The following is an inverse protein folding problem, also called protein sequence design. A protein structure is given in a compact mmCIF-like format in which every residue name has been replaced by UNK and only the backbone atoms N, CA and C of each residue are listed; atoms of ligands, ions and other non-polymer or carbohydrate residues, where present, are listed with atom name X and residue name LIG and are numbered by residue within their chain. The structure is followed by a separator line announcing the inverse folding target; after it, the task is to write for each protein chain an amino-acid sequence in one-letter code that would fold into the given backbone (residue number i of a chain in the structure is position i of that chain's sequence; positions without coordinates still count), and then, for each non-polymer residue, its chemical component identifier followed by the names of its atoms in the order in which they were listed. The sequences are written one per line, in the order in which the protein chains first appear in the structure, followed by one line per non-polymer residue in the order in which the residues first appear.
data_IF_075963449740
#
_entry.id   IF_075963449740
#
_cell.length_a   1.000
_cell.length_b   1.000
_cell.length_c   1.000
_cell.angle_alpha   90.00
_cell.angle_beta   90.00
_cell.angle_gamma   90.00
#
_symmetry.space_group_name_H-M   'P 1'
#
loop_
_entity.id
_entity.type
_entity.pdbx_description
1 polymer ?
#
# COMPACT_ATOMS: atom_id res chain seq x y z
N UNK A 1 3.98 1.71 56.57
CA UNK A 1 3.79 0.62 55.33
C UNK A 1 2.73 1.57 54.43
N UNK A 2 2.97 1.29 53.14
CA UNK A 2 2.40 1.84 52.06
C UNK A 2 1.10 1.44 51.96
N UNK A 3 0.07 1.22 51.79
CA UNK A 3 -0.88 0.84 51.32
C UNK A 3 -1.27 0.31 50.20
N UNK A 4 -0.74 -0.46 49.28
CA UNK A 4 -1.26 -1.31 48.06
C UNK A 4 -2.40 -1.64 47.75
N UNK A 5 -2.72 -0.21 46.53
CA UNK A 5 -4.61 -0.31 46.51
C UNK A 5 -4.33 -0.83 44.85
N UNK A 6 -4.51 -1.83 44.77
CA UNK A 6 -4.70 -2.86 43.82
C UNK A 6 -6.32 -2.51 43.05
N UNK A 7 -6.63 -1.57 42.23
CA UNK A 7 -7.52 -1.43 41.07
C UNK A 7 -7.50 -2.20 39.96
N UNK A 8 -7.37 -3.63 40.16
CA UNK A 8 -7.80 -4.49 39.22
C UNK A 8 -8.99 -4.83 38.73
N UNK A 9 -9.56 -3.81 37.52
CA UNK A 9 -11.09 -4.44 36.82
C UNK A 9 -10.52 -5.32 35.74
N UNK A 10 -10.94 -6.61 35.99
CA UNK A 10 -10.56 -7.71 34.63
C UNK A 10 -11.92 -7.76 34.65
N UNK A 11 -12.26 -7.46 33.33
CA UNK A 11 -13.77 -7.76 32.98
C UNK A 11 -13.62 -8.70 32.29
N UNK A 12 -13.87 -9.57 31.99
CA UNK A 12 -14.15 -10.99 30.80
C UNK A 12 -15.62 -11.14 31.29
N UNK A 13 -16.18 -10.78 29.91
CA UNK A 13 -17.39 -11.84 29.39
C UNK A 13 -17.77 -11.01 28.03
N UNK A 14 -17.84 -12.04 27.25
CA UNK A 14 -18.01 -11.89 25.79
C UNK A 14 -19.71 -11.51 25.51
N UNK A 15 -19.73 -9.85 25.30
CA UNK A 15 -20.41 -8.88 24.69
C UNK A 15 -20.11 -8.08 23.57
N UNK A 16 -20.26 -8.91 22.32
CA UNK A 16 -20.22 -8.19 21.03
C UNK A 16 -20.91 -7.26 20.38
N UNK A 17 -20.87 -5.80 21.75
CA UNK A 17 -21.60 -4.96 21.67
C UNK A 17 -20.35 -4.37 20.60
N UNK A 18 -22.08 -3.71 19.59
CA UNK A 18 -21.39 -2.97 18.41
C UNK A 18 -20.34 -1.66 19.20
N UNK A 19 -19.16 -1.99 19.29
CA UNK A 19 -18.05 -0.65 19.93
C UNK A 19 -18.50 0.59 19.54
N UNK A 20 -18.77 1.16 19.89
CA UNK A 20 -18.95 2.58 20.13
C UNK A 20 -17.39 2.78 21.17
N UNK A 21 -16.59 2.54 20.36
CA UNK A 21 -15.15 2.58 21.23
C UNK A 21 -14.14 3.56 20.34
N UNK A 22 -13.47 3.73 20.56
CA UNK A 22 -12.02 4.65 19.99
C UNK A 22 -10.86 3.57 19.45
N UNK A 23 -10.99 3.54 17.83
CA UNK A 23 -9.93 3.14 17.34
C UNK A 23 -8.76 3.07 17.27
N UNK A 24 -8.14 2.24 17.79
CA UNK A 24 -6.51 2.58 18.02
C UNK A 24 -5.35 2.20 16.53
N UNK A 25 -4.26 2.79 15.83
CA UNK A 25 -3.65 2.42 14.76
C UNK A 25 -2.67 2.83 15.24
N UNK A 26 -1.68 1.83 14.72
CA UNK A 26 -0.14 2.12 14.95
C UNK A 26 0.55 1.92 13.16
N UNK A 27 2.06 2.66 13.51
CA UNK A 27 2.89 2.61 12.16
C UNK A 27 3.06 0.87 12.73
N UNK A 28 3.85 0.48 11.22
CA UNK A 28 4.43 -0.45 10.91
C UNK A 28 5.41 -0.70 11.54
N UNK A 29 5.63 -0.05 12.53
CA UNK A 29 7.32 0.25 13.90
C UNK A 29 6.47 -0.49 14.79
N UNK A 30 5.37 -0.35 15.67
CA UNK A 30 4.78 -0.72 16.20
C UNK A 30 4.52 0.59 17.14
N UNK A 31 4.83 2.09 16.25
CA UNK A 31 4.69 3.42 17.04
C UNK A 31 2.91 3.63 17.46
N UNK A 32 2.42 3.87 18.47
CA UNK A 32 1.29 4.86 18.25
C UNK A 32 1.06 5.82 17.22
N UNK A 33 0.03 5.88 16.72
CA UNK A 33 -0.08 7.00 15.59
C UNK A 33 -1.26 7.77 15.50
N UNK A 34 -2.73 7.07 15.19
CA UNK A 34 -4.06 7.58 15.64
C UNK A 34 -5.08 6.95 16.50
N UNK A 35 -5.82 7.87 16.89
CA UNK A 35 -6.84 7.11 17.31
C UNK A 35 -8.38 8.14 16.69
N UNK A 36 -8.97 7.46 16.17
CA UNK A 36 -10.45 7.58 15.73
C UNK A 36 -11.82 6.78 16.02
N UNK A 37 -12.97 8.28 15.88
CA UNK A 37 -14.34 7.29 16.10
C UNK A 37 -14.43 6.63 15.29
N UNK A 38 -13.96 5.73 14.24
CA UNK A 38 -14.52 4.91 13.31
C UNK A 38 -13.70 4.21 12.83
N UNK A 39 -13.28 3.03 11.85
CA UNK A 39 -12.87 1.97 11.40
C UNK A 39 -12.52 2.90 10.50
N UNK A 40 -11.19 2.60 10.28
CA UNK A 40 -10.12 3.45 9.30
C UNK A 40 -10.92 2.35 7.17
N UNK A 41 -11.00 1.12 7.39
CA UNK A 41 -12.30 0.24 6.24
C UNK A 41 -13.55 1.41 5.70
N UNK A 42 -14.07 1.92 7.14
CA UNK A 42 -15.17 2.87 6.82
C UNK A 42 -15.25 4.27 6.15
N UNK A 43 -13.87 4.83 6.13
CA UNK A 43 -14.02 5.83 5.65
C UNK A 43 -13.74 5.83 4.14
N UNK A 44 -14.20 6.95 3.52
CA UNK A 44 -14.16 7.26 1.91
C UNK A 44 -12.40 7.24 1.87
N UNK A 45 -11.78 6.55 0.70
CA UNK A 45 -11.19 6.86 -0.25
C UNK A 45 -10.96 7.45 -1.25
N UNK A 46 -9.70 8.04 -1.49
CA UNK A 46 -9.00 8.81 -2.72
C UNK A 46 -8.80 8.21 -4.27
N UNK A 47 -9.45 8.63 -5.32
CA UNK A 47 -9.06 7.91 -6.20
C UNK A 47 -8.02 7.82 -6.92
N UNK A 48 -7.37 9.32 -6.35
CA UNK A 48 -6.06 9.05 -7.03
C UNK A 48 -4.90 8.49 -6.83
N UNK A 49 -4.78 8.28 -5.34
CA UNK A 49 -3.61 7.48 -4.75
C UNK A 49 -4.19 6.43 -3.07
N UNK A 50 -5.51 5.96 -3.53
CA UNK A 50 -5.94 5.30 -2.72
C UNK A 50 -5.56 5.86 -1.21
N UNK A 51 -5.85 6.92 -0.62
CA UNK A 51 -5.23 7.51 0.29
C UNK A 51 -6.69 7.71 0.98
N UNK A 52 -6.71 7.66 2.46
CA UNK A 52 -8.07 7.51 3.40
C UNK A 52 -7.88 8.72 4.13
N UNK A 53 -9.15 9.17 3.43
CA UNK A 53 -10.23 10.61 4.17
C UNK A 53 -10.51 10.54 5.28
N UNK A 54 -9.64 11.36 5.94
CA UNK A 54 -10.23 12.18 7.63
C UNK A 54 -10.92 13.62 7.36
N UNK A 55 -11.87 13.90 7.55
CA UNK A 55 -12.64 15.10 7.48
C UNK A 55 -12.71 15.60 8.96
N UNK A 56 -11.58 16.66 9.03
CA UNK A 56 -10.98 17.62 10.22
C UNK A 56 -12.28 18.18 10.91
N UNK A 57 -13.59 18.67 10.09
CA UNK A 57 -14.56 19.66 10.79
C UNK A 57 -15.54 18.59 11.60
N UNK A 58 -15.60 17.21 11.11
CA UNK A 58 -16.98 16.27 11.17
C UNK A 58 -16.00 15.59 12.66
N UNK A 59 -15.39 14.75 12.74
CA UNK A 59 -14.77 13.66 12.93
C UNK A 59 -13.59 14.14 14.34
N UNK A 60 -13.69 13.25 15.19
CA UNK A 60 -12.37 13.08 16.51
C UNK A 60 -12.04 12.50 15.93
N UNK A 61 -10.50 12.74 16.13
CA UNK A 61 -9.18 11.96 15.93
C UNK A 61 -8.21 12.70 16.39
N UNK A 62 -7.29 12.41 16.78
CA UNK A 62 -6.06 11.96 17.47
C UNK A 62 -4.71 11.34 16.41
N UNK A 63 -3.94 12.62 15.93
CA UNK A 63 -2.52 11.94 15.25
C UNK A 63 -1.12 12.43 15.50
N UNK A 64 -0.39 11.79 15.87
CA UNK A 64 1.25 11.50 16.45
C UNK A 64 1.46 11.24 15.39
N UNK A 65 2.05 12.67 14.66
CA UNK A 65 2.86 12.47 13.63
C UNK A 65 3.73 13.93 13.59
N UNK A 66 4.90 13.90 13.32
CA UNK A 66 5.38 14.95 12.91
C UNK A 66 5.21 15.60 10.93
N UNK A 67 5.41 16.81 11.12
CA UNK A 67 5.01 17.51 10.24
C UNK A 67 6.47 17.65 9.49
N UNK A 68 7.04 17.14 8.25
CA UNK A 68 8.12 17.93 7.42
C UNK A 68 8.13 18.55 5.84
N UNK A 69 8.93 18.58 5.24
CA UNK A 69 9.16 19.56 4.05
C UNK A 69 7.77 18.92 3.31
N UNK A 70 7.35 20.27 2.96
CA UNK A 70 6.33 20.15 1.57
C UNK A 70 6.79 19.37 0.32
N UNK A 71 6.22 18.76 -0.22
CA UNK A 71 6.46 18.14 -1.39
C UNK A 71 5.61 18.62 -2.23
N UNK A 72 6.05 18.80 -3.63
CA UNK A 72 4.83 19.18 -4.78
C UNK A 72 5.33 17.84 -5.66
N UNK A 73 3.50 17.38 -5.63
CA UNK A 73 3.06 16.25 -6.71
C UNK A 73 2.57 16.28 -7.63
N UNK A 74 3.31 15.96 -8.80
CA UNK A 74 2.38 16.11 -10.20
C UNK A 74 1.63 14.92 -10.54
N UNK A 75 -0.10 15.00 -10.03
CA UNK A 75 -1.28 14.19 -10.87
C UNK A 75 -1.36 13.85 -11.94
N UNK A 76 -0.88 15.08 -12.51
CA UNK A 76 -1.30 14.77 -14.38
C UNK A 76 -0.78 15.90 -14.93
N UNK A 77 -0.91 16.26 -16.37
CA UNK A 77 -0.23 16.92 -17.39
C UNK A 77 -0.04 18.16 -16.64
N UNK A 78 -1.03 19.22 -16.60
CA UNK A 78 -1.03 20.35 -15.45
C UNK A 78 -1.22 20.19 -13.97
N UNK A 79 -1.61 19.08 -13.16
CA UNK A 79 -1.87 19.16 -12.15
C UNK A 79 -0.73 19.01 -11.05
N UNK A 80 -0.95 20.46 -10.27
CA UNK A 80 0.35 20.52 -8.89
C UNK A 80 -0.45 20.07 -8.02
N UNK A 81 -0.13 19.44 -6.91
CA UNK A 81 -0.48 19.18 -5.30
C UNK A 81 0.73 19.69 -4.47
N UNK A 82 1.03 20.18 -3.44
CA UNK A 82 1.42 20.94 -2.23
C UNK A 82 0.64 19.88 -1.08
N UNK A 83 1.65 19.06 -0.91
CA UNK A 83 1.96 18.28 0.11
C UNK A 83 2.50 18.20 1.12
N UNK A 84 1.58 18.59 2.70
CA UNK A 84 2.72 18.77 3.96
C UNK A 84 2.97 17.40 4.40
N UNK A 85 3.97 16.50 4.18
CA UNK A 85 3.98 15.39 5.00
C UNK A 85 4.31 15.52 6.26
N UNK A 86 3.57 14.43 6.73
CA UNK A 86 3.65 13.87 8.35
C UNK A 86 4.15 12.45 8.42
N UNK A 87 5.47 12.33 9.07
CA UNK A 87 5.92 11.13 9.19
C UNK A 87 5.63 11.14 10.53
N UNK A 88 5.99 9.33 10.50
CA UNK A 88 5.94 8.60 12.45
C UNK A 88 7.37 9.39 12.35
N UNK A 89 7.14 9.81 14.57
CA UNK A 89 7.73 10.23 14.99
C UNK A 89 9.56 9.03 15.23
N UNK A 90 9.07 7.78 15.45
CA UNK A 90 10.36 6.48 15.38
C UNK A 90 10.93 6.08 14.34
N UNK A 91 10.36 5.85 13.33
CA UNK A 91 11.00 5.14 12.49
C UNK A 91 10.98 6.32 10.95
N UNK A 92 10.20 7.54 10.81
CA UNK A 92 10.12 8.47 9.94
C UNK A 92 9.15 8.15 8.78
N UNK A 93 8.42 6.91 8.70
CA UNK A 93 7.68 6.28 7.89
C UNK A 93 6.77 7.41 7.35
N UNK A 94 6.24 7.55 6.23
CA UNK A 94 5.09 8.44 5.68
C UNK A 94 3.82 8.10 6.01
N UNK A 95 3.23 8.61 6.67
CA UNK A 95 1.74 8.02 7.58
C UNK A 95 0.56 8.70 7.03
N UNK A 96 1.05 10.28 6.50
CA UNK A 96 -0.40 11.27 6.46
C UNK A 96 0.01 12.37 5.10
N UNK A 97 -0.56 13.06 4.88
CA UNK A 97 -0.34 14.55 4.46
C UNK A 97 -1.55 15.10 4.39
N UNK A 98 -1.54 16.43 4.57
CA UNK A 98 -2.42 17.37 4.60
C UNK A 98 -2.02 18.78 3.24
N UNK A 99 -2.93 19.22 2.80
CA UNK A 99 -2.55 20.15 1.93
C UNK A 99 -2.34 21.73 1.99
N UNK A 100 -3.02 22.33 3.81
CA UNK A 100 -2.43 23.16 4.28
C UNK A 100 -1.05 23.04 5.59
N UNK A 101 -0.81 23.83 5.44
CA UNK A 101 0.61 24.47 5.57
C UNK A 101 0.28 23.85 7.96
N UNK A 102 -0.47 24.34 8.32
CA UNK A 102 -0.97 24.12 9.50
C UNK A 102 -1.99 22.86 9.78
N UNK A 103 -1.35 21.59 10.76
CA UNK A 103 -1.70 20.36 11.21
C UNK A 103 -3.26 20.82 11.67
N UNK A 104 -4.39 20.00 11.09
CA UNK A 104 -5.48 20.32 10.83
C UNK A 104 -5.94 21.73 10.67
N UNK A 105 -5.60 22.35 9.76
CA UNK A 105 -5.24 23.54 9.09
C UNK A 105 -6.62 23.85 8.08
N UNK A 106 -6.67 22.54 7.61
CA UNK A 106 -7.58 22.19 5.69
C UNK A 106 -8.97 21.59 6.23
N UNK A 107 -9.67 21.13 5.61
CA UNK A 107 -10.69 20.50 5.76
C UNK A 107 -10.21 18.76 5.96
N UNK A 108 -9.36 18.30 5.42
CA UNK A 108 -9.05 16.91 5.06
C UNK A 108 -7.53 17.08 5.53
N UNK A 109 -7.19 15.79 5.90
CA UNK A 109 -6.39 14.74 6.09
C UNK A 109 -6.10 13.67 5.53
N UNK A 110 -5.19 13.17 4.95
CA UNK A 110 -4.89 12.07 4.17
C UNK A 110 -4.34 10.72 4.32
N UNK A 111 -5.20 9.76 4.88
CA UNK A 111 -3.78 8.90 5.47
C UNK A 111 -3.11 7.86 4.06
N UNK A 112 -1.93 7.67 4.12
CA UNK A 112 -1.54 7.03 3.04
C UNK A 112 -1.94 5.44 3.68
N UNK A 113 -2.20 4.71 2.77
CA UNK A 113 -2.94 3.16 2.43
C UNK A 113 -1.50 2.56 2.76
N UNK A 114 -1.93 1.22 3.69
CA UNK A 114 -1.22 0.80 4.44
C UNK A 114 0.21 1.03 5.28
N UNK A 115 -0.30 2.35 5.65
CA UNK A 115 0.88 3.38 6.58
C UNK A 115 0.48 2.66 7.99
N UNK A 116 -0.55 2.37 8.29
CA UNK A 116 -1.07 1.84 9.40
C UNK A 116 -1.58 0.53 9.49
N UNK A 117 -1.96 0.14 10.77
CA UNK A 117 -2.58 -1.03 11.05
C UNK A 117 -3.30 -0.90 12.55
N UNK A 118 -4.15 -1.57 12.60
CA UNK A 118 -5.18 -2.04 14.49
C UNK A 118 -4.27 -2.80 14.55
N UNK A 119 -3.97 -4.10 14.40
CA UNK A 119 -2.97 -4.78 15.28
C UNK A 119 -1.40 -4.72 15.40
N UNK A 120 -0.82 -5.12 16.25
CA UNK A 120 0.96 -4.55 16.35
C UNK A 120 1.24 -6.04 15.64
N UNK A 121 2.37 -5.81 14.82
CA UNK A 121 2.69 -6.77 14.84
C UNK A 121 2.66 -8.07 13.06
N UNK A 122 1.54 -7.29 12.61
CA UNK A 122 0.91 -8.02 11.51
C UNK A 122 0.18 -6.97 10.55
N UNK A 123 0.79 -7.31 9.30
CA UNK A 123 1.18 -6.46 8.40
C UNK A 123 -0.38 -6.49 7.21
N UNK A 124 -1.17 -4.85 7.40
CA UNK A 124 -2.61 -5.20 6.55
C UNK A 124 -3.10 -6.16 5.62
N UNK A 125 -3.74 -7.24 5.51
CA UNK A 125 -3.79 -7.49 4.20
C UNK A 125 -4.41 -7.30 3.11
N UNK A 126 -4.77 -5.74 2.89
CA UNK A 126 -4.94 -5.33 1.95
C UNK A 126 -3.27 -4.86 0.86
N UNK A 127 -2.82 -5.40 1.57
CA UNK A 127 -0.98 -5.14 0.63
C UNK A 127 -1.04 -5.84 -0.39
N UNK A 128 -1.93 -7.21 -0.71
CA UNK A 128 -2.12 -7.85 -2.07
C UNK A 128 -2.92 -7.88 -3.17
N UNK A 129 -4.16 -6.73 -2.68
CA UNK A 129 -5.51 -7.17 -3.90
C UNK A 129 -5.57 -6.32 -5.12
N UNK A 130 -4.28 -5.74 -5.77
CA UNK A 130 -4.13 -5.56 -6.93
C UNK A 130 -2.62 -4.98 -7.62
N UNK A 131 -2.19 -6.34 -7.52
CA UNK A 131 -1.31 -6.31 -8.78
C UNK A 131 -1.54 -6.56 -9.89
N UNK A 132 -1.75 -6.00 -11.30
CA UNK A 132 -2.46 -5.91 -11.98
C UNK A 132 -1.69 -7.34 -12.34
N UNK A 133 -2.91 -8.39 -12.72
CA UNK A 133 -2.41 -9.67 -13.03
C UNK A 133 -3.19 -10.48 -12.10
N UNK A 134 -3.38 -10.70 -10.58
CA UNK A 134 -4.45 -11.54 -9.74
C UNK A 134 -5.71 -10.91 -9.55
N UNK A 135 -6.81 -11.49 -10.46
CA UNK A 135 -8.03 -11.19 -10.25
C UNK A 135 -8.33 -12.63 -8.73
N UNK A 136 -9.47 -12.05 -7.85
CA UNK A 136 -9.71 -12.13 -6.71
C UNK A 136 -10.85 -13.64 -7.17
N UNK A 137 -10.38 -15.14 -7.40
CA UNK A 137 -11.55 -16.40 -7.04
C UNK A 137 -12.02 -16.15 -5.93
N UNK A 138 -13.31 -15.53 -6.74
CA UNK A 138 -14.91 -15.39 -5.48
C UNK A 138 -15.00 -16.67 -5.23
N UNK A 139 -15.64 -16.62 -3.95
CA UNK A 139 -16.67 -17.79 -3.37
C UNK A 139 -16.08 -19.29 -3.46
N UNK A 140 -16.65 -19.24 -1.99
CA UNK A 140 -16.36 -20.80 -1.30
C UNK A 140 -17.89 -20.83 -0.98
N UNK A 141 -18.71 -21.17 -2.15
CA UNK A 141 -19.90 -21.97 -2.41
C UNK A 141 -19.79 -23.50 -2.89
N UNK A 142 -19.59 -24.10 -2.24
CA UNK A 142 -19.32 -25.38 -2.75
C UNK A 142 -21.19 -26.15 -2.76
N UNK A 143 -20.98 -26.18 -4.29
CA UNK A 143 -22.00 -27.50 -4.37
C UNK A 143 -21.43 -27.82 -6.35
N UNK A 144 -21.31 -28.54 -6.82
CA UNK A 144 -21.19 -29.42 -8.12
C UNK A 144 -20.92 -28.58 -9.73
N UNK A 145 -20.80 -29.25 -10.10
CA UNK A 145 -20.83 -29.28 -12.02
C UNK A 145 -19.30 -29.30 -12.92
N UNK A 146 -19.12 -30.61 -13.19
CA UNK A 146 -18.45 -30.95 -13.95
C UNK A 146 -18.34 -29.77 -15.13
N UNK A 147 -17.18 -29.15 -15.88
CA UNK A 147 -17.08 -28.29 -17.20
C UNK A 147 -15.76 -28.10 -17.32
N UNK A 148 -15.22 -29.25 -18.37
CA UNK A 148 -13.97 -29.18 -19.15
C UNK A 148 -12.92 -27.61 -19.27
N UNK A 149 -11.75 -27.86 -19.13
CA UNK A 149 -10.81 -26.97 -18.86
C UNK A 149 -9.86 -27.01 -20.65
N UNK A 150 -10.04 -25.94 -21.14
CA UNK A 150 -9.35 -25.23 -22.53
C UNK A 150 -9.16 -23.76 -21.66
N UNK A 151 -7.97 -23.30 -22.65
CA UNK A 151 -7.54 -22.36 -22.86
C UNK A 151 -6.25 -21.88 -21.64
N UNK A 152 -5.05 -22.12 -22.05
CA UNK A 152 -3.53 -22.18 -21.21
C UNK A 152 -2.68 -21.99 -22.45
N UNK A 153 -3.06 -21.94 -23.85
CA UNK A 153 -2.12 -22.29 -24.54
C UNK A 153 -1.46 -21.04 -25.36
N UNK A 154 -2.46 -19.93 -25.11
CA UNK A 154 -1.94 -18.94 -25.95
C UNK A 154 -0.45 -17.80 -25.68
N UNK A 155 -0.15 -17.68 -24.05
CA UNK A 155 1.05 -17.37 -22.97
C UNK A 155 2.18 -18.36 -23.47
N UNK A 156 1.96 -19.75 -23.14
CA UNK A 156 3.25 -19.76 -23.73
C UNK A 156 3.73 -19.92 -25.13
N UNK A 157 3.04 -20.02 -26.06
CA UNK A 157 3.44 -19.86 -27.35
C UNK A 157 3.83 -18.19 -27.39
N UNK A 158 3.38 -17.43 -26.81
CA UNK A 158 3.95 -16.20 -26.62
C UNK A 158 5.02 -15.76 -26.64
N UNK A 159 5.66 -16.38 -25.39
CA UNK A 159 6.56 -16.49 -24.32
C UNK A 159 8.04 -17.27 -25.46
N UNK A 160 7.28 -18.70 -25.66
CA UNK A 160 8.16 -19.01 -27.38
C UNK A 160 8.15 -18.20 -28.18
N UNK A 161 7.89 -17.13 -28.82
CA UNK A 161 8.17 -16.24 -29.95
C UNK A 161 9.13 -15.20 -29.52
N UNK A 162 8.82 -15.07 -28.26
CA UNK A 162 9.81 -13.92 -27.77
C UNK A 162 11.25 -14.53 -27.41
N UNK A 163 10.92 -15.81 -26.99
CA UNK A 163 12.64 -16.56 -26.74
C UNK A 163 13.11 -16.78 -27.87
N UNK A 164 12.55 -17.17 -29.16
CA UNK A 164 12.98 -17.07 -30.42
C UNK A 164 13.91 -16.25 -31.11
N UNK A 165 13.21 -14.99 -30.79
CA UNK A 165 13.04 -13.71 -31.95
C UNK A 165 14.32 -13.36 -30.64
N UNK A 166 14.42 -13.19 -29.49
CA UNK A 166 15.90 -12.71 -28.86
C UNK A 166 16.98 -13.80 -28.72
N UNK A 167 16.97 -14.84 -28.82
CA UNK A 167 17.85 -16.03 -29.67
C UNK A 167 18.70 -15.40 -30.69
N UNK A 168 17.77 -15.19 -31.51
CA UNK A 168 17.87 -14.95 -33.45
C UNK A 168 19.05 -13.45 -33.29
N UNK A 169 18.42 -12.51 -32.32
CA UNK A 169 19.04 -10.71 -32.27
C UNK A 169 20.54 -11.59 -31.59
N UNK A 170 20.49 -12.35 -30.64
CA UNK A 170 21.95 -12.61 -30.17
C UNK A 170 22.77 -13.35 -30.99
N UNK A 171 22.33 -14.11 -31.84
CA UNK A 171 22.92 -14.98 -33.21
C UNK A 171 23.50 -13.91 -34.30
N UNK A 172 22.91 -12.75 -34.44
CA UNK A 172 23.18 -12.24 -35.37
C UNK A 172 24.62 -11.06 -34.95
N UNK A 173 24.14 -10.56 -33.50
CA UNK A 173 25.38 -9.65 -32.89
C UNK A 173 26.53 -10.53 -32.90
N UNK A 174 26.16 -11.59 -32.46
CA UNK A 174 28.07 -12.61 -32.65
C UNK A 174 28.26 -13.12 -33.42
N UNK A 175 27.50 -13.08 -34.51
CA UNK A 175 27.93 -13.22 -35.93
C UNK A 175 28.65 -11.89 -36.75
N UNK A 176 27.84 -11.03 -36.20
CA UNK A 176 28.72 -9.37 -37.04
C UNK A 176 29.92 -9.15 -36.00
N UNK A 177 30.25 -9.26 -34.73
CA UNK A 177 31.20 -9.43 -33.48
C UNK A 177 32.20 -10.41 -34.68
N UNK A 178 31.99 -11.69 -34.63
CA UNK A 178 33.35 -12.55 -35.76
C UNK A 178 33.96 -11.92 -36.69
N UNK A 179 32.69 -11.35 -37.36
CA UNK A 179 32.86 -11.02 -38.85
C UNK A 179 34.20 -10.01 -38.63
N UNK A 180 33.58 -8.99 -37.72
CA UNK A 180 34.29 -7.82 -37.39
C UNK A 180 35.88 -7.81 -36.77
N UNK A 181 35.93 -8.68 -35.70
CA UNK A 181 37.61 -9.50 -35.68
C UNK A 181 38.00 -10.00 -36.90
N UNK A 182 37.43 -10.85 -37.64
CA UNK A 182 37.91 -11.85 -38.65
C UNK A 182 38.81 -10.97 -39.91
N UNK A 183 38.44 -9.40 -39.92
CA UNK A 183 38.33 -8.73 -41.19
C UNK A 183 39.38 -7.60 -40.74
N UNK A 184 39.50 -7.35 -39.23
CA UNK A 184 40.94 -6.90 -38.67
C UNK A 184 42.00 -7.51 -38.73
N UNK A 185 42.03 -9.05 -38.99
CA UNK A 185 43.28 -9.93 -38.81
C UNK A 185 43.83 -10.45 -40.09
N UNK A 186 43.10 -9.42 -41.55
CA UNK A 186 43.60 -9.93 -42.59
C UNK A 186 44.73 -8.35 -43.54
N UNK A 187 44.49 -7.36 -42.43
CA UNK A 187 45.31 -6.20 -42.80
C UNK A 187 46.72 -6.01 -42.23
N UNK A 188 47.36 -6.97 -42.12
CA UNK A 188 49.07 -7.09 -41.45
C UNK A 188 49.79 -7.88 -42.71
#
# INVERSE_FOLDING_TARGET
MPKIISNSIISSSDHRDEQQGLHSYYCLCSEFILVIDMELGQLPRRETDNSIILTNATRMYKLHAIQTEAKIVKRGENLFEKQYRLHCPRCSLLIAYETTKHLKGGPYTYIVQGALNEIQGVPHDDWEQELPGTGPAAGSGKTGGEAEAEEDSGMEVELQIRADENQSAAAQARAFLAASMASSSSSS
#
